data_IF_736794529767
#
_entry.id   IF_736794529767
#
_cell.length_a   1.000
_cell.length_b   1.000
_cell.length_c   1.000
_cell.angle_alpha   90.00
_cell.angle_beta   90.00
_cell.angle_gamma   90.00
#
_symmetry.space_group_name_H-M   'P 1'
#
loop_
_entity.id
_entity.type
_entity.pdbx_description
1 polymer ?
#
# COMPACT_ATOMS: atom_id res chain seq x y z
N UNK A 1 -10.41 2.08 6.82
CA UNK A 1 -12.07 1.14 6.90
C UNK A 1 -13.07 1.48 6.30
N UNK A 2 -13.80 3.09 6.89
CA UNK A 2 -14.83 3.25 5.95
C UNK A 2 -14.99 3.99 4.58
N UNK A 3 -13.75 4.18 4.28
CA UNK A 3 -13.35 4.79 2.85
C UNK A 3 -12.92 3.34 2.45
N UNK A 4 -12.44 2.46 2.97
CA UNK A 4 -12.43 1.27 1.59
C UNK A 4 -13.27 0.33 1.63
N UNK A 5 -14.58 0.08 2.28
CA UNK A 5 -16.05 0.01 2.43
C UNK A 5 -16.43 0.51 1.34
N UNK A 6 -16.86 1.85 1.25
CA UNK A 6 -17.23 2.86 0.61
C UNK A 6 -16.69 2.47 -1.06
N UNK A 7 -15.43 2.80 -1.34
CA UNK A 7 -14.86 2.55 -2.47
C UNK A 7 -15.23 1.05 -2.90
N UNK A 8 -15.00 -0.05 -2.05
CA UNK A 8 -15.17 -1.34 -2.57
C UNK A 8 -16.52 -1.30 -3.33
N UNK A 9 -17.83 -1.20 -1.99
CA UNK A 9 -19.25 -0.69 -2.72
C UNK A 9 -19.92 -0.32 -4.06
N UNK A 10 -18.89 0.63 -4.27
CA UNK A 10 -19.18 1.73 -5.52
C UNK A 10 -18.43 0.83 -6.51
N UNK A 11 -17.39 0.02 -6.27
CA UNK A 11 -16.83 -0.48 -7.26
C UNK A 11 -17.31 -1.35 -7.77
N UNK A 12 -18.14 -2.48 -6.94
CA UNK A 12 -18.79 -3.61 -7.23
C UNK A 12 -20.03 -3.40 -7.65
N UNK A 13 -20.48 -2.21 -7.65
CA UNK A 13 -21.99 -1.74 -8.33
C UNK A 13 -21.85 -0.94 -9.58
N UNK A 14 -20.64 -0.48 -9.68
CA UNK A 14 -20.66 0.77 -11.19
C UNK A 14 -19.48 0.27 -11.67
N UNK A 15 -18.45 -0.59 -11.56
CA UNK A 15 -17.91 -1.45 -12.55
C UNK A 15 -18.72 -2.32 -13.97
N UNK A 16 -19.50 -2.60 -13.43
CA UNK A 16 -20.42 -3.49 -14.36
C UNK A 16 -21.15 -2.67 -15.09
N UNK A 17 -21.82 -1.15 -14.62
CA UNK A 17 -22.12 -0.21 -15.41
C UNK A 17 -21.49 0.50 -16.32
N UNK A 18 -20.62 0.69 -16.01
CA UNK A 18 -19.25 1.38 -16.66
C UNK A 18 -18.91 0.49 -18.09
N UNK A 19 -18.64 -1.44 -17.58
CA UNK A 19 -18.05 -1.83 -18.76
C UNK A 19 -19.40 -2.18 -19.44
N UNK A 20 -20.50 -2.16 -19.01
CA UNK A 20 -22.19 -2.13 -19.87
C UNK A 20 -22.04 -1.32 -20.88
N UNK A 21 -21.55 -0.29 -20.45
CA UNK A 21 -21.34 1.54 -21.18
C UNK A 21 -20.56 1.31 -22.03
N UNK A 22 -18.92 0.67 -21.92
CA UNK A 22 -17.91 1.09 -22.43
C UNK A 22 -18.27 -0.26 -23.45
N UNK A 23 -18.66 -1.51 -23.16
CA UNK A 23 -18.88 -2.70 -24.48
C UNK A 23 -20.23 -1.96 -25.25
N UNK A 24 -21.45 -1.50 -25.01
CA UNK A 24 -22.31 -0.88 -25.97
C UNK A 24 -22.01 0.01 -26.69
N UNK A 25 -20.52 0.98 -26.66
CA UNK A 25 -20.19 1.62 -27.12
C UNK A 25 -18.86 1.07 -28.18
N UNK A 26 -18.03 0.08 -27.89
CA UNK A 26 -17.27 -0.63 -28.70
C UNK A 26 -17.73 -1.65 -30.16
N UNK A 27 -18.75 -1.54 -29.47
CA UNK A 27 -19.92 -2.55 -30.54
C UNK A 27 -19.98 -1.23 -31.73
N UNK A 28 -20.43 -0.80 -31.33
CA UNK A 28 -20.53 0.48 -32.19
C UNK A 28 -19.26 1.05 -33.85
N UNK A 29 -20.61 1.36 -34.90
CA UNK A 29 -19.57 0.89 -36.16
C UNK A 29 -18.67 2.95 -35.64
N UNK A 30 -17.70 3.22 -35.92
CA UNK A 30 -17.23 4.79 -35.48
C UNK A 30 -17.56 5.08 -36.08
N UNK A 31 -18.44 5.38 -37.48
CA UNK A 31 -19.28 6.16 -37.71
C UNK A 31 -20.65 6.60 -37.38
N UNK A 32 -21.11 5.70 -36.09
CA UNK A 32 -22.19 6.22 -35.35
C UNK A 32 -22.03 6.03 -33.78
N UNK A 33 -20.93 6.61 -33.90
CA UNK A 33 -20.34 7.34 -32.54
C UNK A 33 -20.62 8.39 -32.31
N UNK A 34 -21.58 9.09 -32.18
CA UNK A 34 -22.35 10.50 -31.96
C UNK A 34 -21.13 11.48 -30.84
N UNK A 35 -20.52 11.82 -31.01
CA UNK A 35 -19.92 12.52 -30.19
C UNK A 35 -20.07 13.29 -29.40
N UNK A 36 -20.23 12.44 -28.31
CA UNK A 36 -21.09 13.34 -26.80
C UNK A 36 -20.33 14.70 -26.79
N UNK A 37 -21.39 15.91 -26.86
CA UNK A 37 -20.33 16.93 -26.24
C UNK A 37 -19.69 17.17 -25.11
N UNK A 38 -18.33 17.55 -24.95
CA UNK A 38 -18.04 17.52 -23.85
C UNK A 38 -18.87 18.52 -22.79
N UNK A 39 -19.19 17.87 -21.85
CA UNK A 39 -19.97 18.70 -20.74
C UNK A 39 -19.03 19.20 -20.02
N UNK A 40 -19.17 20.43 -19.23
CA UNK A 40 -18.50 20.97 -18.40
C UNK A 40 -18.03 19.97 -17.20
N UNK A 41 -18.91 19.11 -16.43
CA UNK A 41 -18.50 17.75 -15.86
C UNK A 41 -17.24 17.57 -16.02
N UNK A 42 -17.22 16.97 -17.38
CA UNK A 42 -16.12 16.10 -18.01
C UNK A 42 -14.78 17.13 -18.17
N UNK A 43 -14.87 18.37 -18.13
CA UNK A 43 -13.72 19.00 -18.11
C UNK A 43 -13.18 19.40 -16.73
N UNK A 44 -14.41 19.68 -15.94
CA UNK A 44 -13.63 19.73 -14.18
C UNK A 44 -13.39 18.13 -13.82
N UNK A 45 -13.65 17.32 -14.17
CA UNK A 45 -13.23 15.63 -14.30
C UNK A 45 -11.16 15.72 -14.61
N UNK A 46 -11.62 16.09 -15.91
CA UNK A 46 -10.25 15.94 -16.60
C UNK A 46 -9.08 16.82 -15.89
N UNK A 47 -9.49 18.09 -15.71
CA UNK A 47 -8.63 19.13 -14.87
C UNK A 47 -8.16 18.32 -13.51
N UNK A 48 -9.29 17.64 -12.48
CA UNK A 48 -8.99 17.30 -11.21
C UNK A 48 -8.23 15.83 -11.34
N UNK A 49 -8.44 14.92 -12.34
CA UNK A 49 -7.52 13.83 -12.63
C UNK A 49 -6.03 14.47 -13.54
N UNK A 50 -5.37 15.50 -14.00
CA UNK A 50 -4.49 15.91 -14.12
C UNK A 50 -3.93 16.43 -12.53
N UNK A 51 -4.64 17.32 -11.69
CA UNK A 51 -3.90 17.76 -10.42
C UNK A 51 -3.68 16.44 -9.45
N UNK A 52 -4.62 15.46 -9.66
CA UNK A 52 -4.34 13.97 -9.14
C UNK A 52 -2.80 13.37 -9.37
N UNK A 53 -3.03 13.31 -10.74
CA UNK A 53 -1.56 12.62 -10.71
C UNK A 53 -0.33 13.58 -10.74
N UNK A 54 -0.63 14.42 -11.11
CA UNK A 54 0.70 15.71 -10.17
C UNK A 54 0.70 15.56 -8.77
N UNK A 55 0.05 16.03 -7.71
CA UNK A 55 -0.24 15.63 -6.61
C UNK A 55 0.56 14.49 -5.53
N UNK A 56 0.18 13.15 -6.69
CA UNK A 56 0.33 11.59 -6.29
C UNK A 56 2.39 11.73 -7.15
N UNK A 57 3.03 12.47 -8.11
CA UNK A 57 3.75 12.18 -8.55
C UNK A 57 4.70 13.36 -7.84
N UNK A 58 3.91 14.42 -6.98
CA UNK A 58 5.09 15.06 -5.88
C UNK A 58 5.17 14.17 -4.68
N UNK A 59 4.08 13.36 -4.27
CA UNK A 59 3.61 12.65 -2.90
C UNK A 59 5.10 11.22 -3.56
N UNK A 60 5.21 11.05 -4.27
CA UNK A 60 6.18 9.74 -4.47
C UNK A 60 7.36 10.49 -4.74
N UNK A 61 7.91 11.56 -4.87
CA UNK A 61 9.28 12.56 -5.40
C UNK A 61 9.53 12.84 -3.97
N UNK A 62 8.49 13.51 -2.58
CA UNK A 62 9.00 13.96 -1.38
C UNK A 62 8.65 13.38 -0.37
N UNK A 63 7.35 11.48 -0.41
CA UNK A 63 6.96 11.32 0.79
C UNK A 63 7.87 9.98 0.42
N UNK A 64 9.17 9.49 0.79
CA UNK A 64 9.56 8.08 0.47
C UNK A 64 8.61 7.14 1.57
N UNK A 65 8.06 5.97 1.14
CA UNK A 65 7.08 5.58 2.07
C UNK A 65 8.27 4.68 3.17
N UNK A 66 7.51 4.35 4.08
CA UNK A 66 8.13 4.04 5.17
C UNK A 66 8.35 2.61 5.30
N UNK A 67 9.50 2.41 5.23
CA UNK A 67 10.87 1.33 5.42
C UNK A 67 11.74 1.15 6.60
N UNK A 68 11.50 -0.57 7.61
CA UNK A 68 12.55 -0.63 8.47
C UNK A 68 13.60 -0.08 7.82
N UNK A 69 14.33 -0.23 6.64
CA UNK A 69 15.47 -0.14 6.50
C UNK A 69 15.85 1.38 6.82
N UNK A 70 15.03 2.51 6.43
CA UNK A 70 14.68 4.04 6.45
C UNK A 70 14.97 4.27 8.01
N UNK A 71 14.08 3.84 8.43
CA UNK A 71 13.68 3.56 9.81
C UNK A 71 14.95 3.31 10.76
N UNK A 72 15.38 2.40 10.54
CA UNK A 72 16.59 1.56 10.92
C UNK A 72 18.14 2.05 11.11
N UNK A 73 18.17 3.28 9.42
CA UNK A 73 19.16 4.12 9.08
C UNK A 73 20.27 3.00 8.15
N UNK A 74 19.58 1.88 7.94
CA UNK A 74 20.81 0.49 7.33
C UNK A 74 20.53 0.82 6.16
N UNK A 75 21.58 0.72 5.48
CA UNK A 75 21.43 0.07 3.78
C UNK A 75 20.57 -1.39 3.56
N UNK A 76 20.07 -1.46 2.23
CA UNK A 76 19.29 -2.49 2.03
C UNK A 76 19.85 -4.05 1.97
N UNK A 77 20.99 -3.96 1.35
CA UNK A 77 21.88 -5.09 1.52
C UNK A 77 22.43 -5.51 2.97
N UNK A 78 22.31 -4.78 3.53
CA UNK A 78 23.02 -4.94 5.10
C UNK A 78 22.95 -6.50 5.69
N UNK A 79 24.03 -6.62 6.51
CA UNK A 79 23.98 -7.93 7.16
C UNK A 79 23.26 -8.05 8.50
N UNK A 80 22.34 -9.84 8.40
CA UNK A 80 21.81 -9.77 9.73
C UNK A 80 22.59 -8.62 11.29
N UNK A 81 23.58 -9.16 11.66
CA UNK A 81 24.19 -8.90 12.64
C UNK A 81 24.12 -7.55 12.64
N UNK A 82 24.17 -6.50 11.76
CA UNK A 82 24.16 -5.46 11.64
C UNK A 82 22.55 -4.70 11.88
N UNK A 83 21.59 -5.07 11.34
CA UNK A 83 20.11 -5.17 10.95
C UNK A 83 19.78 -5.53 12.79
N UNK A 84 20.53 -6.64 13.32
CA UNK A 84 19.63 -6.85 15.31
C UNK A 84 20.51 -5.81 15.84
N UNK A 85 21.52 -5.06 15.74
CA UNK A 85 22.67 -4.57 16.41
C UNK A 85 21.65 -2.54 16.57
N UNK A 86 21.08 -2.38 15.15
CA UNK A 86 20.56 -1.24 14.81
C UNK A 86 18.93 -1.37 15.31
N UNK A 87 18.85 -2.21 15.10
CA UNK A 87 16.99 -2.72 15.86
C UNK A 87 16.72 -2.31 17.41
N UNK A 88 18.09 -2.84 17.98
CA UNK A 88 18.38 -3.04 19.37
C UNK A 88 18.41 -1.47 19.95
N UNK A 89 19.54 -0.72 19.02
CA UNK A 89 19.75 0.69 19.45
C UNK A 89 18.18 1.30 19.44
N UNK A 90 17.69 1.13 18.27
CA UNK A 90 16.20 1.96 17.68
C UNK A 90 15.23 1.51 18.90
N UNK A 91 15.10 0.48 19.23
CA UNK A 91 14.20 -0.06 20.61
C UNK A 91 14.44 0.87 21.85
N UNK A 92 15.81 0.42 22.47
CA UNK A 92 16.07 1.05 23.37
C UNK A 92 15.90 2.67 23.60
N UNK A 93 16.27 3.58 22.37
CA UNK A 93 16.31 5.28 22.42
C UNK A 93 14.64 5.45 21.56
N UNK A 94 13.48 4.26 21.24
CA UNK A 94 12.39 4.84 21.17
C UNK A 94 11.51 4.62 22.48
N UNK A 95 11.81 3.46 23.06
CA UNK A 95 10.62 2.65 24.31
C UNK A 95 11.42 2.54 25.39
N UNK A 96 12.97 2.51 25.15
CA UNK A 96 13.55 2.91 26.30
C UNK A 96 13.94 1.24 26.94
N UNK A 97 14.98 1.25 28.16
CA UNK A 97 16.09 0.15 28.16
C UNK A 97 15.47 -1.56 28.41
N UNK A 98 14.29 -1.05 28.85
CA UNK A 98 13.26 -1.78 29.70
C UNK A 98 12.63 -2.53 28.20
N UNK A 99 12.77 -2.27 27.13
CA UNK A 99 12.53 -3.26 25.94
C UNK A 99 13.67 -3.37 25.11
N UNK A 100 14.97 -3.52 25.56
CA UNK A 100 16.03 -4.23 25.22
C UNK A 100 16.24 -5.43 24.96
N UNK A 101 15.22 -6.57 25.77
CA UNK A 101 15.03 -7.96 25.81
C UNK A 101 14.06 -8.21 25.86
N UNK A 102 12.85 -7.53 25.48
CA UNK A 102 11.70 -7.59 24.50
C UNK A 102 11.63 -8.64 23.94
N UNK A 103 10.80 -9.74 24.44
CA UNK A 103 10.56 -11.16 23.46
C UNK A 103 8.83 -11.07 23.15
N UNK A 104 8.29 -11.07 21.76
CA UNK A 104 7.65 -10.58 21.15
C UNK A 104 6.48 -11.84 21.10
N UNK A 105 6.68 -13.07 21.56
CA UNK A 105 6.10 -14.24 22.39
C UNK A 105 5.89 -14.16 23.34
N UNK A 106 6.15 -13.76 24.52
CA UNK A 106 5.37 -13.85 25.46
C UNK A 106 4.94 -12.51 26.17
N UNK A 107 4.13 -11.91 25.56
CA UNK A 107 3.28 -10.66 25.80
C UNK A 107 2.10 -11.89 26.55
N UNK A 108 2.11 -11.75 27.79
CA UNK A 108 0.15 -11.95 28.27
C UNK A 108 -0.80 -10.62 27.47
N UNK A 109 -2.20 -10.65 27.46
CA UNK A 109 -3.19 -10.07 26.58
C UNK A 109 -3.54 -9.18 27.30
N UNK A 110 -3.28 -9.10 28.93
CA UNK A 110 -3.59 -8.38 29.59
C UNK A 110 -2.49 -6.88 29.91
N UNK A 111 -1.12 -6.92 29.40
CA UNK A 111 -0.37 -6.27 29.32
C UNK A 111 -0.56 -5.49 28.15
N UNK A 112 -1.06 -5.98 27.28
CA UNK A 112 -1.08 -4.81 25.40
C UNK A 112 -1.59 -3.49 25.86
N UNK A 113 -0.63 -2.77 26.39
CA UNK A 113 -0.34 -0.89 25.95
C UNK A 113 -0.20 -0.74 24.40
N UNK A 114 -1.02 0.57 23.47
CA UNK A 114 -0.87 0.57 22.26
C UNK A 114 0.47 0.63 21.92
N UNK A 115 1.01 1.29 22.69
CA UNK A 115 2.97 1.10 22.38
C UNK A 115 3.59 -0.32 22.49
N UNK A 116 3.18 -1.04 23.48
CA UNK A 116 3.67 -2.35 23.49
C UNK A 116 3.46 -3.13 22.02
N UNK A 117 1.34 -2.74 21.33
CA UNK A 117 1.28 -3.75 19.90
C UNK A 117 2.16 -3.36 19.04
N UNK A 118 2.38 -1.96 19.36
CA UNK A 118 3.84 -1.13 18.08
C UNK A 118 4.72 -1.72 17.99
N UNK A 119 5.38 -1.78 19.19
CA UNK A 119 6.49 -2.66 19.48
C UNK A 119 6.85 -4.09 18.58
N UNK A 120 5.52 -4.76 19.12
CA UNK A 120 5.29 -6.43 18.70
C UNK A 120 5.37 -6.83 17.44
N UNK A 121 4.28 -5.68 17.02
CA UNK A 121 4.20 -5.82 15.56
C UNK A 121 5.61 -5.56 14.65
N UNK A 122 6.49 -4.46 14.96
CA UNK A 122 7.33 -3.83 14.58
C UNK A 122 8.78 -4.59 14.69
N UNK A 123 9.01 -5.55 16.02
CA UNK A 123 9.79 -6.89 16.42
C UNK A 123 9.83 -8.26 15.62
N UNK A 124 8.72 -8.57 15.29
CA UNK A 124 7.94 -9.61 14.82
C UNK A 124 8.68 -9.10 12.99
N UNK A 125 7.81 -8.19 12.17
CA UNK A 125 8.61 -7.52 10.71
C UNK A 125 10.17 -7.49 11.29
N UNK A 126 10.87 -7.26 12.14
CA UNK A 126 11.92 -7.73 11.51
C UNK A 126 12.87 -8.75 11.70
N UNK A 127 11.89 -9.61 12.41
CA UNK A 127 12.59 -10.98 12.94
C UNK A 127 12.16 -11.61 11.27
N UNK A 128 11.08 -11.10 10.59
CA UNK A 128 10.92 -12.02 9.84
C UNK A 128 12.12 -11.38 7.91
N UNK A 129 12.30 -10.21 8.34
CA UNK A 129 13.09 -9.61 7.47
C UNK A 129 14.93 -10.26 7.85
N UNK A 130 15.16 -10.70 8.79
CA UNK A 130 16.23 -11.77 8.83
C UNK A 130 16.33 -13.26 7.68
N UNK A 131 15.42 -13.42 7.48
CA UNK A 131 15.05 -14.39 6.33
C UNK A 131 15.37 -13.35 5.13
N UNK A 132 16.41 -13.92 4.01
CA UNK A 132 16.72 -13.68 2.97
C UNK A 132 15.60 -13.55 1.83
N UNK A 133 14.67 -14.73 2.16
CA UNK A 133 13.53 -15.01 1.01
C UNK A 133 12.80 -13.59 1.23
N UNK A 134 12.40 -13.85 2.50
CA UNK A 134 11.00 -12.45 2.65
C UNK A 134 11.61 -10.95 2.79
N UNK A 135 12.88 -10.81 3.12
CA UNK A 135 13.35 -9.45 2.79
C UNK A 135 14.06 -9.63 1.18
N UNK A 136 13.82 -10.29 0.50
CA UNK A 136 13.72 -9.79 -1.21
C UNK A 136 12.25 -9.36 -1.45
N UNK A 137 10.99 -10.51 -0.94
CA UNK A 137 9.95 -10.00 -1.04
C UNK A 137 9.30 -8.45 -0.50
N UNK A 138 9.85 -8.26 0.58
CA UNK A 138 9.94 -7.04 1.31
C UNK A 138 10.17 -6.02 0.59
N UNK A 139 12.08 -5.98 0.24
CA UNK A 139 12.19 -5.29 -1.10
C UNK A 139 11.54 -4.92 -2.44
N UNK A 140 11.05 -5.89 -2.81
CA UNK A 140 10.47 -5.95 -3.80
C UNK A 140 8.75 -5.42 -3.74
N UNK A 141 8.06 -5.39 -3.14
CA UNK A 141 6.58 -5.12 -2.56
C UNK A 141 6.40 -3.48 -1.68
N UNK A 142 7.35 -3.85 -1.25
CA UNK A 142 7.21 -2.63 0.18
C UNK A 142 6.64 -2.79 1.31
N UNK A 143 6.61 -1.74 2.31
CA UNK A 143 6.49 -2.75 3.84
C UNK A 143 4.78 -2.86 4.04
N UNK A 144 3.82 -2.12 3.20
CA UNK A 144 2.43 -2.17 3.06
C UNK A 144 2.18 -3.45 2.48
N UNK A 145 2.60 -3.67 1.06
CA UNK A 145 2.04 -5.17 0.55
C UNK A 145 2.67 -6.21 1.95
N UNK A 146 3.81 -5.95 2.41
CA UNK A 146 4.60 -6.87 2.98
C UNK A 146 3.80 -7.35 4.34
N UNK A 147 3.23 -6.25 4.97
CA UNK A 147 2.32 -6.05 6.30
C UNK A 147 1.29 -6.48 6.38
N UNK A 148 0.38 -5.89 5.17
CA UNK A 148 -1.68 -5.93 4.85
C UNK A 148 -1.67 -7.12 4.06
N UNK A 149 -1.06 -7.40 3.41
CA UNK A 149 -1.33 -8.61 2.74
C UNK A 149 -1.63 -10.29 3.83
N UNK A 150 -2.61 -10.04 3.54
CA UNK A 150 -2.63 -11.38 4.79
C UNK A 150 -3.11 -13.04 3.97
N UNK A 151 -3.17 -12.69 2.68
CA UNK A 151 -3.33 -14.21 1.62
C UNK A 151 -2.66 -13.95 0.42
N UNK A 152 -1.07 -13.20 0.35
CA UNK A 152 -0.11 -12.99 -0.12
C UNK A 152 1.01 -14.12 0.18
N UNK A 153 0.69 -15.53 -0.82
CA UNK A 153 1.64 -16.58 -0.51
C UNK A 153 2.92 -16.44 -1.78
N UNK A 154 2.56 -15.94 -2.91
CA UNK A 154 3.40 -16.15 -4.22
C UNK A 154 4.03 -14.57 -4.79
N UNK A 155 4.98 -14.49 -5.35
CA UNK A 155 5.11 -13.22 -6.06
C UNK A 155 3.75 -12.36 -6.95
N UNK A 156 2.80 -13.24 -7.66
CA UNK A 156 2.10 -12.83 -8.04
C UNK A 156 0.94 -12.07 -7.23
N UNK A 157 0.48 -12.95 -6.17
CA UNK A 157 -0.47 -12.09 -5.32
C UNK A 157 0.01 -10.89 -4.67
N UNK A 158 1.63 -10.63 -4.32
CA UNK A 158 1.90 -9.37 -4.17
C UNK A 158 1.78 -8.51 -5.11
N UNK A 159 1.53 -8.58 -6.58
CA UNK A 159 1.73 -8.01 -7.03
C UNK A 159 0.23 -7.35 -7.76
N UNK A 160 -0.54 -8.48 -7.73
CA UNK A 160 -2.23 -8.42 -7.78
C UNK A 160 -2.59 -7.27 -6.47
N UNK A 161 -2.11 -7.74 -5.51
CA UNK A 161 -2.63 -7.07 -4.33
C UNK A 161 -1.69 -5.03 -4.37
N UNK A 162 -0.60 -5.39 -4.76
CA UNK A 162 -0.42 -3.74 -5.21
C UNK A 162 -0.57 -2.86 -6.04
N UNK A 163 -1.40 -3.65 -6.78
CA UNK A 163 -1.46 -3.43 -8.53
C UNK A 163 -2.99 -3.17 -8.04
N UNK A 164 -4.34 -3.62 -7.06
CA UNK A 164 -5.40 -3.80 -7.07
C UNK A 164 -5.52 -2.13 -5.92
N UNK A 165 -4.65 -2.08 -5.14
CA UNK A 165 -4.32 -0.94 -4.47
C UNK A 165 -4.43 0.45 -4.96
N UNK A 166 -3.39 0.36 -5.66
CA UNK A 166 -3.12 1.38 -6.19
C UNK A 166 -3.50 2.27 -8.00
N UNK A 167 -4.05 1.36 -8.41
CA UNK A 167 -4.91 0.91 -9.86
C UNK A 167 -6.28 1.49 -9.78
N UNK A 168 -7.20 1.00 -8.08
CA UNK A 168 -8.62 1.36 -8.26
C UNK A 168 -8.87 2.83 -7.61
N UNK A 169 -7.95 3.13 -7.31
CA UNK A 169 -8.09 4.70 -7.55
C UNK A 169 -8.29 5.95 -8.82
N UNK A 170 -7.85 5.11 -9.64
CA UNK A 170 -7.32 5.97 -11.24
C UNK A 170 -8.44 5.28 -11.78
N UNK A 171 -8.82 3.97 -12.02
CA UNK A 171 -9.98 2.95 -12.87
C UNK A 171 -11.29 3.50 -12.72
N UNK A 172 -11.41 4.21 -11.20
CA UNK A 172 -12.94 5.16 -10.95
C UNK A 172 -12.91 6.14 -11.71
N UNK A 173 -11.92 6.86 -11.46
CA UNK A 173 -12.00 8.48 -12.18
C UNK A 173 -11.79 8.18 -13.44
N UNK A 174 -10.94 6.95 -14.08
CA UNK A 174 -11.02 7.27 -16.15
C UNK A 174 -12.27 6.51 -15.93
N UNK A 175 -13.06 5.76 -15.65
CA UNK A 175 -14.72 5.08 -15.63
C UNK A 175 -15.66 6.20 -15.84
N UNK A 176 -15.62 7.45 -14.96
CA UNK A 176 -16.23 8.52 -14.82
C UNK A 176 -16.48 9.62 -15.63
N UNK A 177 -15.14 9.26 -17.02
CA UNK A 177 -15.33 10.26 -17.80
C UNK A 177 -15.31 10.01 -19.09
#
# INVERSE_FOLDING_TARGET
MFADFLVNTFLMAGLPFLINIYLGNKNRRPEDRINRPKTYVDRLATVALIIGIIYEMVCLMFFKPPSVFTTLNIPTNAANWLFRNRYREYIVDTFGQEFASFDPNNIRPNQLTDDLEEVRKFSILCRDLEEPEKRATYLKYGEVAYTQCSWCEGDNDYFVFTISRSSINYIYILALL
#
